data_IF_242437291547
#
_entry.id   IF_242437291547
#
_cell.length_a   1.000
_cell.length_b   1.000
_cell.length_c   1.000
_cell.angle_alpha   90.00
_cell.angle_beta   90.00
_cell.angle_gamma   90.00
#
_symmetry.space_group_name_H-M   'P 1'
#
loop_
_entity.id
_entity.type
_entity.pdbx_description
1 polymer ?
#
# COMPACT_ATOMS: atom_id res chain seq x y z
N UNK A 1 -13.38 -21.69 3.78
CA UNK A 1 -13.59 -20.26 4.40
C UNK A 1 -13.14 -19.29 3.46
N UNK A 2 -13.43 -18.73 2.75
CA UNK A 2 -12.58 -17.83 1.86
C UNK A 2 -13.01 -16.64 1.98
N UNK A 3 -12.19 -15.89 3.08
CA UNK A 3 -12.62 -14.46 3.23
C UNK A 3 -12.54 -13.50 1.60
N UNK A 4 -13.58 -12.98 1.04
CA UNK A 4 -13.35 -12.55 -0.47
C UNK A 4 -14.16 -10.83 0.28
N UNK A 5 -12.58 -10.32 0.88
CA UNK A 5 -12.26 -8.90 1.34
C UNK A 5 -11.34 -8.79 0.68
N UNK A 6 -11.89 -7.73 -0.29
CA UNK A 6 -10.44 -6.87 -1.24
C UNK A 6 -10.23 -6.15 0.07
N UNK A 7 -9.34 -6.45 0.71
CA UNK A 7 -8.14 -5.45 1.63
C UNK A 7 -6.92 -5.11 1.30
N UNK A 8 -6.13 -4.29 0.68
CA UNK A 8 -4.88 -3.87 0.56
C UNK A 8 -4.33 -3.25 1.98
N UNK A 9 -3.21 -3.64 2.26
CA UNK A 9 -2.33 -2.59 3.15
C UNK A 9 -1.22 -2.40 2.12
N UNK A 10 -1.51 -0.95 2.52
CA UNK A 10 -0.91 -0.03 1.99
C UNK A 10 0.26 0.95 3.32
N UNK A 11 1.33 1.14 3.22
CA UNK A 11 2.02 2.23 3.68
C UNK A 11 2.23 3.21 3.41
N UNK A 12 1.26 3.79 3.78
CA UNK A 12 1.45 5.23 3.26
C UNK A 12 0.91 6.41 3.99
N UNK A 13 1.61 7.44 4.07
CA UNK A 13 1.25 8.90 4.87
C UNK A 13 0.58 9.10 4.44
N UNK A 14 -0.73 8.93 5.39
CA UNK A 14 -1.66 9.55 5.17
C UNK A 14 -2.21 11.11 5.40
N UNK A 15 -2.26 11.78 4.55
CA UNK A 15 -2.75 13.10 4.82
C UNK A 15 -4.01 13.38 5.34
N UNK A 16 -4.01 14.09 6.21
CA UNK A 16 -5.44 14.26 6.95
C UNK A 16 -6.55 15.27 6.11
N UNK A 17 -7.36 14.59 5.68
CA UNK A 17 -8.58 15.24 5.23
C UNK A 17 -8.16 15.64 3.51
N UNK A 18 -7.95 15.01 2.92
CA UNK A 18 -7.99 15.73 1.29
C UNK A 18 -8.96 14.97 0.42
N UNK A 19 -9.89 15.45 -0.30
CA UNK A 19 -10.88 14.91 -1.32
C UNK A 19 -10.72 13.24 -1.74
N UNK A 20 -11.46 12.61 -1.54
CA UNK A 20 -11.01 11.07 -2.27
C UNK A 20 -11.15 10.57 -3.41
N UNK A 21 -11.44 11.54 -4.55
CA UNK A 21 -11.53 11.50 -5.75
C UNK A 21 -10.27 11.21 -6.50
N UNK A 22 -9.41 11.35 -5.96
CA UNK A 22 -8.33 11.63 -6.67
C UNK A 22 -7.22 10.55 -6.29
N UNK A 23 -7.81 9.57 -5.86
CA UNK A 23 -6.84 8.53 -5.29
C UNK A 23 -7.46 7.14 -5.77
N UNK A 24 -5.86 6.11 -6.29
CA UNK A 24 -6.51 5.13 -7.32
C UNK A 24 -5.10 4.16 -6.43
N UNK A 25 -5.30 2.89 -6.93
CA UNK A 25 -4.78 1.75 -6.97
C UNK A 25 -4.05 1.29 -8.34
N UNK A 26 -3.18 0.87 -8.54
CA UNK A 26 -2.85 0.22 -9.70
C UNK A 26 -2.29 -1.20 -9.54
N UNK A 27 -3.15 -2.37 -10.72
CA UNK A 27 -2.77 -3.27 -10.33
C UNK A 27 -2.68 -4.32 -11.78
N UNK A 28 -2.40 -5.55 -11.24
CA UNK A 28 -2.20 -6.50 -12.64
C UNK A 28 -0.83 -5.70 -13.78
N UNK A 29 -0.46 -5.16 -13.62
CA UNK A 29 0.76 -4.94 -13.89
C UNK A 29 2.34 -4.17 -13.39
N UNK A 30 3.79 -4.82 -13.81
CA UNK A 30 4.97 -4.82 -12.98
C UNK A 30 5.48 -3.36 -13.74
N UNK A 31 4.52 -2.48 -14.70
CA UNK A 31 5.08 -1.50 -15.48
C UNK A 31 4.17 -0.03 -14.52
N UNK A 32 5.26 0.57 -13.99
CA UNK A 32 4.37 1.88 -13.40
C UNK A 32 3.54 2.19 -13.83
N UNK A 33 3.68 2.69 -15.53
CA UNK A 33 2.79 3.60 -15.73
C UNK A 33 1.44 2.56 -17.49
N UNK A 34 1.46 1.58 -16.73
CA UNK A 34 0.04 0.38 -17.55
C UNK A 34 -0.09 -0.23 -15.98
N UNK A 35 -1.75 -0.86 -16.68
CA UNK A 35 -2.09 -1.35 -15.80
C UNK A 35 -3.81 -0.95 -15.23
N UNK A 36 -4.44 -1.34 -14.50
CA UNK A 36 -5.88 -0.74 -14.66
C UNK A 36 -5.82 -0.12 -13.42
N UNK A 37 -6.35 0.47 -13.32
CA UNK A 37 -6.76 2.07 -12.01
C UNK A 37 -7.97 1.04 -10.84
N UNK A 38 -7.78 1.34 -9.91
CA UNK A 38 -8.92 1.24 -8.96
C UNK A 38 -9.32 2.23 -8.32
N UNK A 39 -10.22 2.79 -7.98
CA UNK A 39 -10.35 4.34 -7.36
C UNK A 39 -10.61 3.63 -5.91
N UNK A 40 -10.01 4.25 -4.60
CA UNK A 40 -10.11 4.46 -3.12
C UNK A 40 -11.21 4.81 -2.75
N UNK A 41 -11.81 3.92 -2.10
CA UNK A 41 -13.34 4.49 -1.51
C UNK A 41 -12.82 5.27 0.02
N UNK A 42 -12.20 4.55 0.83
CA UNK A 42 -11.71 4.86 2.24
C UNK A 42 -10.37 4.94 2.43
N UNK A 43 -10.02 5.30 3.46
CA UNK A 43 -8.56 5.42 4.00
C UNK A 43 -9.09 4.76 5.92
N UNK A 44 -8.57 3.90 5.96
CA UNK A 44 -8.59 3.16 7.47
C UNK A 44 -7.60 3.35 8.26
N UNK A 45 -7.06 4.58 8.67
CA UNK A 45 -5.61 4.89 9.31
C UNK A 45 -5.55 3.90 10.43
N UNK A 46 -4.62 3.48 11.04
CA UNK A 46 -4.59 2.77 12.66
C UNK A 46 -4.71 3.74 13.59
N UNK A 47 -5.46 3.48 14.67
CA UNK A 47 -6.04 4.88 15.63
C UNK A 47 -5.09 5.48 16.52
N UNK A 48 -3.86 4.32 16.43
CA UNK A 48 -2.69 4.84 17.24
C UNK A 48 -1.04 5.18 16.27
N UNK A 49 -1.56 5.84 14.88
CA UNK A 49 -0.46 5.96 14.34
C UNK A 49 0.33 7.45 14.63
N UNK A 50 1.26 7.79 14.74
CA UNK A 50 1.91 9.10 15.39
C UNK A 50 1.95 8.67 16.69
N UNK A 51 1.31 8.37 17.57
CA UNK A 51 1.25 8.76 18.65
C UNK A 51 2.00 8.96 19.87
N UNK A 52 3.40 7.92 19.39
CA UNK A 52 4.34 8.57 20.67
C UNK A 52 5.56 9.02 19.61
N UNK A 53 5.73 8.20 18.52
CA UNK A 53 7.11 8.75 17.26
C UNK A 53 6.30 8.24 15.94
N UNK A 54 6.91 9.30 15.09
CA UNK A 54 6.16 9.55 13.82
C UNK A 54 6.04 8.28 13.02
N UNK A 55 6.89 7.54 13.13
CA UNK A 55 6.42 5.95 12.86
C UNK A 55 5.60 5.05 13.33
N UNK A 56 5.50 5.30 14.26
CA UNK A 56 4.31 4.28 15.08
C UNK A 56 3.27 4.02 14.78
N UNK A 57 2.94 2.89 14.12
CA UNK A 57 1.75 2.09 13.80
C UNK A 57 1.02 2.75 12.55
N UNK A 58 2.59 2.89 11.71
CA UNK A 58 2.63 3.12 9.92
C UNK A 58 2.10 2.07 9.19
N UNK A 59 0.66 1.97 9.28
CA UNK A 59 0.06 1.03 8.75
C UNK A 59 -1.71 1.58 8.53
N UNK A 60 -2.07 1.30 7.27
CA UNK A 60 -3.47 2.09 6.91
C UNK A 60 -4.17 0.66 5.97
N UNK A 61 -5.49 0.51 5.89
CA UNK A 61 -6.19 -0.50 5.27
C UNK A 61 -6.84 0.68 4.14
N UNK A 62 -6.59 0.51 2.59
CA UNK A 62 -7.61 0.85 1.69
C UNK A 62 -9.15 0.18 1.52
N UNK A 63 -10.13 0.50 1.48
CA UNK A 63 -11.02 -0.04 1.00
C UNK A 63 -11.26 0.37 -0.63
N UNK A 64 -11.67 -0.59 -1.52
CA UNK A 64 -12.18 -0.19 -2.99
C UNK A 64 -13.10 0.00 -3.24
N UNK A 65 -13.72 1.02 -4.41
CA UNK A 65 -14.93 1.03 -4.95
C UNK A 65 -15.26 0.00 -5.24
N UNK A 66 -14.58 -1.01 -5.90
CA UNK A 66 -15.04 -1.97 -5.89
C UNK A 66 -14.18 -3.30 -5.99
N UNK A 67 -14.28 -4.54 -5.65
CA UNK A 67 -13.95 -5.63 -5.29
C UNK A 67 -12.99 -5.83 -6.65
N UNK A 68 -11.68 -6.48 -6.33
CA UNK A 68 -10.92 -7.16 -6.95
C UNK A 68 -11.25 -8.53 -7.22
N UNK A 69 -10.96 -8.77 -8.33
CA UNK A 69 -11.12 -10.47 -9.07
C UNK A 69 -9.80 -11.02 -8.75
N UNK A 70 -9.64 -11.65 -8.45
CA UNK A 70 -8.70 -12.71 -8.32
C UNK A 70 -7.96 -13.33 -9.89
N UNK A 71 -6.70 -13.10 -10.17
CA UNK A 71 -6.03 -13.77 -12.03
C UNK A 71 -4.95 -14.19 -11.73
N UNK A 72 -4.48 -14.06 -12.75
CA UNK A 72 -3.25 -14.56 -12.76
C UNK A 72 -2.03 -13.52 -12.62
N UNK A 73 -2.69 -12.47 -12.76
CA UNK A 73 -1.80 -11.24 -12.35
C UNK A 73 -2.49 -10.44 -10.77
N UNK A 74 -3.17 -10.85 -10.45
CA UNK A 74 -3.69 -10.48 -8.81
C UNK A 74 -4.09 -11.35 -7.87
N UNK A 75 -3.36 -11.27 -6.82
CA UNK A 75 -3.77 -12.47 -6.17
C UNK A 75 -3.42 -12.13 -4.84
N UNK A 76 -4.03 -12.33 -3.49
CA UNK A 76 -3.61 -11.65 -1.84
C UNK A 76 -2.65 -12.63 -1.64
N UNK A 77 -2.04 -11.50 -1.10
CA UNK A 77 -0.32 -11.89 -0.23
C UNK A 77 -0.67 -12.34 1.26
N UNK A 78 -0.33 -13.54 1.18
CA UNK A 78 -0.82 -14.28 2.98
C UNK A 78 0.14 -14.10 3.72
N UNK A 79 -0.41 -13.46 5.01
CA UNK A 79 -0.01 -13.24 6.15
C UNK A 79 0.88 -14.69 6.84
N UNK A 80 2.23 -14.07 7.09
CA UNK A 80 2.65 -15.87 7.57
C UNK A 80 2.81 -15.35 9.26
N UNK A 81 2.69 -16.49 9.96
CA UNK A 81 2.77 -16.34 11.65
C UNK A 81 3.98 -16.75 12.00
N UNK A 82 4.79 -17.24 11.09
CA UNK A 82 6.36 -17.62 10.82
C UNK A 82 7.38 -16.84 10.45
N UNK A 83 8.39 -16.65 11.24
CA UNK A 83 9.59 -16.08 10.28
C UNK A 83 10.38 -17.04 9.52
N UNK A 84 10.28 -15.76 8.22
CA UNK A 84 11.32 -16.11 7.01
C UNK A 84 12.69 -15.92 7.18
N UNK A 85 13.97 -16.98 6.68
CA UNK A 85 14.95 -16.46 6.50
C UNK A 85 15.61 -15.77 5.63
N UNK A 86 14.85 -15.31 4.56
CA UNK A 86 14.96 -14.72 3.33
C UNK A 86 13.82 -13.78 3.27
N UNK A 87 14.15 -12.20 2.82
CA UNK A 87 13.16 -11.58 2.69
C UNK A 87 13.28 -10.99 0.98
N UNK A 88 12.21 -11.08 0.25
CA UNK A 88 12.39 -10.26 -1.02
C UNK A 88 11.41 -8.54 -0.84
N UNK A 89 11.89 -7.65 -1.18
CA UNK A 89 11.48 -6.25 -1.32
C UNK A 89 11.35 -5.91 -2.71
N UNK A 90 10.45 -5.58 -3.23
CA UNK A 90 9.69 -5.22 -4.86
C UNK A 90 9.18 -3.98 -4.65
N UNK A 91 9.31 -2.95 -5.45
CA UNK A 91 8.66 -2.02 -6.36
C UNK A 91 9.45 -0.96 -7.16
N UNK A 92 8.69 0.08 -7.26
CA UNK A 92 8.79 0.89 -8.67
C UNK A 92 9.86 2.07 -8.23
N UNK A 93 10.20 2.22 -6.59
CA UNK A 93 11.16 3.43 -6.12
C UNK A 93 12.15 4.03 -6.87
N UNK A 94 13.05 4.55 -6.67
CA UNK A 94 14.45 4.55 -7.08
C UNK A 94 14.81 4.52 -6.53
N UNK A 95 15.97 3.37 -7.60
CA UNK A 95 16.89 2.77 -7.57
C UNK A 95 18.23 2.89 -7.26
N UNK A 96 18.64 4.48 -7.06
CA UNK A 96 19.88 5.36 -6.47
C UNK A 96 19.49 6.05 -5.14
N UNK A 97 20.27 6.38 -4.25
CA UNK A 97 19.90 7.38 -3.19
C UNK A 97 19.46 8.78 -3.94
N UNK A 98 18.70 9.33 -3.25
CA UNK A 98 19.15 10.87 -4.42
C UNK A 98 19.60 11.79 -2.72
N UNK A 99 21.26 11.53 -2.57
CA UNK A 99 21.48 12.43 -1.01
C UNK A 99 21.61 13.52 -1.80
N UNK A 100 20.51 14.41 -1.01
CA UNK A 100 20.78 16.09 -1.75
C UNK A 100 21.82 16.08 -0.95
N UNK A 101 23.06 16.79 -1.29
CA UNK A 101 24.20 17.41 -0.62
C UNK A 101 23.86 19.15 0.16
N UNK A 102 22.82 19.42 0.49
CA UNK A 102 23.10 20.92 0.81
C UNK A 102 24.12 20.61 2.48
N UNK A 103 24.80 21.58 2.03
CA UNK A 103 25.76 21.66 2.73
C UNK A 103 25.31 21.93 4.66
N UNK A 104 25.80 21.68 5.36
CA UNK A 104 26.18 21.38 6.74
C UNK A 104 26.04 23.31 7.00
#
# INVERSE_FOLDING_TARGET
>A
MSIMGGYEIKISYAPYQVNYDHYYIRVSSSHRLKGSKVIISKHLIHPKYQMSHKFDYDVQLLILHRPLHCTKLVSPIRMSSHFGKYITVAGWGYQTEKSSILHC
#
